data_IF_387450104079
#
_entry.id   IF_387450104079
#
_cell.length_a   1.000
_cell.length_b   1.000
_cell.length_c   1.000
_cell.angle_alpha   90.00
_cell.angle_beta   90.00
_cell.angle_gamma   90.00
#
_symmetry.space_group_name_H-M   'P 1'
#
loop_
_entity.id
_entity.type
_entity.pdbx_description
1 polymer ?
#
# COMPACT_ATOMS: atom_id res chain seq x y z
N UNK A 1 -46.36 -47.21 -18.06
CA UNK A 1 -46.97 -46.89 -17.43
C UNK A 1 -47.23 -45.33 -17.61
N UNK A 2 -48.17 -44.32 -17.40
CA UNK A 2 -48.62 -43.38 -17.20
C UNK A 2 -48.27 -42.52 -16.13
N UNK A 3 -48.03 -41.11 -16.06
CA UNK A 3 -48.75 -40.40 -16.70
C UNK A 3 -47.85 -38.86 -16.67
N UNK A 4 -48.12 -37.90 -17.24
CA UNK A 4 -48.62 -36.16 -17.32
C UNK A 4 -47.82 -35.51 -15.42
N UNK A 5 -47.63 -34.50 -15.69
CA UNK A 5 -48.32 -33.21 -15.94
C UNK A 5 -46.82 -32.01 -16.22
N UNK A 6 -46.58 -31.27 -16.91
CA UNK A 6 -47.14 -29.78 -17.10
C UNK A 6 -46.30 -28.63 -16.72
N UNK A 7 -45.72 -27.94 -17.14
CA UNK A 7 -45.75 -26.67 -17.03
C UNK A 7 -44.49 -25.97 -17.84
N UNK A 8 -44.83 -25.59 -18.83
CA UNK A 8 -44.13 -24.60 -19.76
C UNK A 8 -45.17 -23.57 -19.81
N UNK A 9 -44.57 -22.13 -20.33
CA UNK A 9 -44.36 -21.43 -21.57
C UNK A 9 -43.78 -19.89 -21.38
N UNK A 10 -43.52 -19.38 -21.66
CA UNK A 10 -43.33 -18.33 -22.80
C UNK A 10 -42.23 -17.12 -22.80
N UNK A 11 -41.20 -16.85 -24.00
CA UNK A 11 -41.17 -16.40 -25.10
C UNK A 11 -41.10 -15.29 -24.68
N UNK A 12 -39.65 -14.67 -24.53
CA UNK A 12 -39.22 -14.13 -26.00
C UNK A 12 -39.15 -12.85 -26.57
N UNK A 13 -38.06 -12.10 -26.70
CA UNK A 13 -39.26 -10.60 -27.25
C UNK A 13 -37.06 -9.52 -27.16
N UNK A 14 -37.01 -9.39 -28.16
CA UNK A 14 -35.72 -8.38 -28.72
C UNK A 14 -36.21 -7.24 -28.34
N UNK A 15 -35.81 -6.25 -28.32
CA UNK A 15 -35.53 -4.76 -28.72
C UNK A 15 -34.33 -4.30 -28.98
N UNK A 16 -34.44 -3.57 -30.31
CA UNK A 16 -33.65 -2.14 -30.67
C UNK A 16 -34.61 -1.24 -31.69
N UNK A 17 -34.60 -0.44 -31.33
CA UNK A 17 -34.59 1.05 -32.41
C UNK A 17 -35.50 2.25 -31.28
N UNK A 18 -34.43 3.18 -31.26
CA UNK A 18 -34.78 4.37 -30.61
C UNK A 18 -35.89 5.06 -29.92
N UNK A 19 -35.73 6.39 -29.51
CA UNK A 19 -36.14 7.70 -29.86
C UNK A 19 -35.04 8.69 -29.60
N UNK A 20 -34.95 9.46 -30.59
CA UNK A 20 -34.11 10.84 -30.20
C UNK A 20 -34.77 11.71 -30.32
N UNK A 21 -34.17 13.22 -29.53
CA UNK A 21 -35.19 14.73 -29.25
C UNK A 21 -34.00 15.38 -29.52
N UNK A 22 -34.08 16.08 -30.07
CA UNK A 22 -33.33 17.39 -31.05
C UNK A 22 -33.50 18.41 -30.13
N UNK A 23 -32.43 19.42 -30.41
CA UNK A 23 -32.00 20.26 -30.10
C UNK A 23 -30.63 21.25 -31.09
N UNK A 24 -31.64 21.62 -32.21
CA UNK A 24 -30.52 22.41 -33.45
C UNK A 24 -29.41 23.67 -32.49
N UNK A 25 -28.54 24.13 -33.80
CA UNK A 25 -27.95 24.15 -34.67
C UNK A 25 -27.14 25.14 -35.37
N UNK A 26 -25.79 24.50 -36.32
CA UNK A 26 -25.13 25.68 -37.27
C UNK A 26 -24.45 24.87 -37.43
N UNK A 27 -23.92 25.11 -38.61
CA UNK A 27 -22.60 24.22 -39.03
C UNK A 27 -21.54 25.46 -40.20
N UNK A 28 -20.15 24.97 -39.79
CA UNK A 28 -19.32 26.22 -40.64
C UNK A 28 -18.16 25.55 -40.42
N UNK A 29 -17.45 24.86 -41.19
CA UNK A 29 -16.15 24.03 -41.40
C UNK A 29 -15.08 25.60 -41.91
N UNK A 30 -13.90 25.17 -41.02
CA UNK A 30 -12.06 24.96 -42.04
C UNK A 30 -11.34 24.41 -41.04
N UNK A 31 -10.46 23.77 -41.43
CA UNK A 31 -9.13 23.26 -41.04
C UNK A 31 -8.65 23.89 -40.07
N UNK A 32 -8.04 23.92 -38.76
CA UNK A 32 -6.84 24.70 -38.72
C UNK A 32 -6.11 24.13 -37.30
N UNK A 33 -5.52 23.44 -37.46
CA UNK A 33 -4.31 22.84 -36.54
C UNK A 33 -4.54 23.99 -34.84
N UNK A 34 -4.94 23.02 -34.12
CA UNK A 34 -4.50 23.87 -32.92
C UNK A 34 -3.86 22.70 -31.94
N UNK A 35 -2.71 22.94 -30.90
CA UNK A 35 -2.14 22.38 -30.46
C UNK A 35 -3.02 22.19 -29.03
N UNK A 36 -3.21 20.67 -28.97
CA UNK A 36 -3.74 20.14 -27.51
C UNK A 36 -2.78 20.67 -26.59
N UNK A 37 -3.47 21.95 -25.60
CA UNK A 37 -3.23 22.28 -24.22
C UNK A 37 -4.19 21.57 -23.94
N UNK A 38 -3.47 20.54 -22.88
CA UNK A 38 -4.33 19.78 -21.35
C UNK A 38 -5.49 20.81 -20.78
N UNK A 39 -6.37 20.38 -20.68
CA UNK A 39 -7.59 20.96 -20.23
C UNK A 39 -7.63 20.43 -18.96
N UNK A 40 -6.92 21.00 -17.61
CA UNK A 40 -6.98 21.26 -16.45
C UNK A 40 -8.66 21.32 -16.11
N UNK A 41 -9.16 20.10 -15.34
CA UNK A 41 -10.20 20.02 -14.94
C UNK A 41 -10.64 20.91 -14.32
N UNK A 42 -11.36 22.66 -14.18
CA UNK A 42 -11.73 23.44 -13.26
C UNK A 42 -12.84 23.22 -12.25
N UNK A 43 -12.88 23.02 -11.12
CA UNK A 43 -13.52 23.12 -10.22
C UNK A 43 -14.75 24.31 -10.46
N UNK A 44 -16.09 24.15 -9.87
CA UNK A 44 -17.12 25.41 -10.00
C UNK A 44 -16.48 26.60 -9.74
N UNK A 45 -15.49 26.42 -8.59
CA UNK A 45 -15.56 27.68 -8.35
C UNK A 45 -14.32 28.69 -8.87
N UNK A 46 -13.37 27.75 -9.68
CA UNK A 46 -12.32 28.29 -10.65
C UNK A 46 -10.84 28.00 -9.98
N UNK A 47 -11.33 26.94 -9.13
CA UNK A 47 -10.14 26.20 -8.66
C UNK A 47 -9.59 24.68 -9.71
N UNK A 48 -8.46 24.90 -9.63
CA UNK A 48 -7.56 23.65 -10.72
C UNK A 48 -7.72 22.37 -9.23
N UNK A 49 -8.89 21.18 -9.74
CA UNK A 49 -9.11 19.84 -9.37
C UNK A 49 -7.76 18.81 -9.72
N UNK A 50 -7.44 18.65 -8.55
CA UNK A 50 -6.09 17.82 -8.45
C UNK A 50 -6.54 16.37 -7.51
N UNK A 51 -6.51 14.86 -8.11
CA UNK A 51 -6.88 13.82 -8.06
C UNK A 51 -5.25 12.87 -7.32
N UNK A 52 -5.57 12.51 -5.90
CA UNK A 52 -4.59 11.52 -5.41
C UNK A 52 -5.16 10.31 -5.50
N UNK A 53 -4.42 9.51 -5.98
CA UNK A 53 -4.66 7.79 -5.64
C UNK A 53 -3.60 7.49 -4.59
N UNK A 54 -4.22 6.65 -3.26
CA UNK A 54 -3.49 6.10 -2.85
C UNK A 54 -3.82 4.68 -2.20
N UNK A 55 -3.36 3.62 -1.27
CA UNK A 55 -3.86 2.61 -1.19
C UNK A 55 -3.22 2.11 0.30
N UNK A 56 -4.18 1.09 0.84
CA UNK A 56 -3.28 0.64 2.36
C UNK A 56 -4.71 0.30 3.18
N UNK A 57 -4.12 0.01 4.22
CA UNK A 57 -5.50 0.27 5.28
C UNK A 57 -6.02 1.40 6.12
N UNK A 58 -6.84 1.53 6.77
CA UNK A 58 -7.81 2.64 6.84
C UNK A 58 -7.15 3.42 7.42
N UNK A 59 -6.20 3.27 8.65
CA UNK A 59 -5.10 4.20 9.04
C UNK A 59 -4.82 5.61 8.03
N UNK A 60 -4.39 4.96 6.87
CA UNK A 60 -3.52 5.46 5.34
C UNK A 60 -4.67 6.33 5.01
N UNK A 61 -6.38 5.70 4.99
CA UNK A 61 -7.28 6.71 4.18
C UNK A 61 -7.89 8.15 5.34
N UNK A 62 -7.69 7.56 6.45
CA UNK A 62 -7.46 8.66 7.43
C UNK A 62 -6.75 9.56 7.47
N UNK A 63 -5.60 9.49 7.22
CA UNK A 63 -4.52 10.34 7.59
C UNK A 63 -4.57 11.10 6.16
N UNK A 64 -4.93 10.51 5.23
CA UNK A 64 -4.77 11.28 3.43
C UNK A 64 -6.19 12.42 3.60
N UNK A 65 -7.39 11.70 3.60
CA UNK A 65 -8.23 12.82 4.11
C UNK A 65 -8.00 13.66 5.05
N UNK A 66 -7.50 13.87 6.51
CA UNK A 66 -7.10 15.10 7.09
C UNK A 66 -5.93 16.00 6.16
N UNK A 67 -4.90 15.43 5.74
CA UNK A 67 -3.99 15.95 5.05
C UNK A 67 -5.01 17.00 3.39
N UNK A 68 -5.85 16.36 3.04
CA UNK A 68 -6.45 16.69 2.20
C UNK A 68 -7.43 18.15 2.81
N UNK A 69 -7.80 17.43 3.19
CA UNK A 69 -8.47 18.92 4.30
C UNK A 69 -7.37 19.91 4.80
N UNK A 70 -6.24 19.70 5.19
CA UNK A 70 -5.64 20.79 5.75
C UNK A 70 -5.32 21.87 4.19
N UNK A 71 -4.83 20.81 3.54
CA UNK A 71 -4.06 21.32 1.76
C UNK A 71 -5.05 22.29 1.74
N UNK A 72 -6.55 21.80 1.66
CA UNK A 72 -7.85 22.46 0.39
C UNK A 72 -8.22 23.86 1.72
N UNK A 73 -7.88 23.46 3.13
CA UNK A 73 -7.89 25.03 3.52
C UNK A 73 -6.91 25.80 3.74
N UNK A 74 -5.63 25.54 3.32
CA UNK A 74 -4.54 25.99 3.40
C UNK A 74 -4.15 27.49 2.83
N UNK A 75 -4.02 28.16 3.18
CA UNK A 75 -3.80 30.14 3.09
C UNK A 75 -3.16 29.84 1.16
N UNK A 76 -2.14 29.03 1.12
CA UNK A 76 -1.15 29.16 0.33
C UNK A 76 -1.57 28.01 -0.90
N UNK A 77 -2.31 27.25 -0.82
CA UNK A 77 -2.85 26.49 -1.74
C UNK A 77 -4.72 26.44 -1.98
N UNK A 78 -5.51 26.98 -0.81
CA UNK A 78 -6.92 26.47 -1.16
C UNK A 78 -7.38 28.05 -1.96
N UNK A 79 -6.37 28.94 -2.30
CA UNK A 79 -7.29 29.64 -3.73
C UNK A 79 -7.11 28.80 -5.20
N UNK A 80 -6.26 28.24 -5.29
CA UNK A 80 -5.60 27.42 -6.26
C UNK A 80 -5.84 26.08 -6.85
N UNK A 81 -6.09 25.39 -5.85
CA UNK A 81 -6.04 23.76 -5.89
C UNK A 81 -7.66 23.10 -4.95
N UNK A 82 -8.08 22.03 -5.31
CA UNK A 82 -8.93 21.37 -5.01
C UNK A 82 -8.34 19.86 -4.99
N UNK A 83 -8.30 19.21 -3.86
CA UNK A 83 -7.77 18.65 -3.66
C UNK A 83 -9.17 17.28 -3.59
N UNK A 84 -9.15 15.84 -4.21
CA UNK A 84 -9.64 14.71 -4.12
C UNK A 84 -9.15 13.63 -3.70
N UNK A 85 -9.45 12.81 -2.44
CA UNK A 85 -9.06 11.13 -2.75
C UNK A 85 -9.75 10.12 -3.60
N UNK A 86 -8.98 9.59 -4.34
CA UNK A 86 -9.24 8.20 -4.59
C UNK A 86 -8.58 6.88 -3.73
N UNK A 87 -9.25 6.63 -2.89
CA UNK A 87 -8.61 5.63 -2.08
C UNK A 87 -9.02 3.83 -3.00
N UNK A 88 -8.03 3.13 -2.97
CA UNK A 88 -8.09 1.85 -2.76
C UNK A 88 -7.78 0.97 -1.14
N UNK A 89 -8.80 0.49 -0.62
CA UNK A 89 -8.76 -0.50 0.76
C UNK A 89 -8.17 -1.91 0.05
N UNK A 90 -6.64 -2.02 1.11
CA UNK A 90 -6.17 -3.19 0.82
C UNK A 90 -6.96 -4.76 1.15
N UNK A 91 -6.85 -5.24 0.56
CA UNK A 91 -7.72 -7.06 0.96
C UNK A 91 -8.74 -6.97 0.49
N UNK A 92 -9.65 -6.05 -0.51
CA UNK A 92 -11.03 -6.11 -0.59
C UNK A 92 -10.59 -7.09 -2.01
N UNK A 93 -9.88 -7.36 -2.82
CA UNK A 93 -9.74 -8.01 -3.79
C UNK A 93 -10.37 -7.56 -5.59
N UNK A 94 -10.43 -6.30 -5.17
CA UNK A 94 -10.14 -5.49 -6.49
C UNK A 94 -9.15 -5.38 -7.33
N UNK A 95 -9.13 -5.00 -8.39
CA UNK A 95 -7.71 -4.39 -9.27
C UNK A 95 -6.61 -3.87 -8.27
N UNK A 96 -5.43 -4.11 -8.54
CA UNK A 96 -4.45 -3.57 -8.02
C UNK A 96 -4.50 -1.89 -8.60
N UNK A 97 -4.00 -0.96 -7.86
CA UNK A 97 -3.41 0.34 -7.92
C UNK A 97 -2.65 0.79 -9.23
N UNK A 98 -1.08 -0.58 -9.15
CA UNK A 98 -0.47 -0.94 -10.13
C UNK A 98 -0.59 -1.36 -11.27
N UNK A 99 -2.11 -1.83 -11.29
CA UNK A 99 -2.62 -2.85 -12.67
C UNK A 99 -3.18 -1.99 -13.24
N UNK A 100 -4.18 -0.67 -12.07
CA UNK A 100 -5.14 0.09 -13.18
C UNK A 100 -4.14 1.29 -13.70
N UNK A 101 -3.19 1.46 -13.36
CA UNK A 101 -1.80 2.82 -13.94
C UNK A 101 -1.45 2.04 -15.28
N UNK A 102 -0.94 0.53 -14.78
CA UNK A 102 -0.03 0.06 -16.15
C UNK A 102 -1.26 0.33 -17.47
N UNK A 103 -2.18 -0.56 -16.95
CA UNK A 103 -3.50 -0.34 -17.97
C UNK A 103 -3.74 0.47 -18.57
N UNK A 104 -3.77 1.90 -17.87
CA UNK A 104 -3.92 3.23 -18.20
C UNK A 104 -3.40 3.55 -19.35
N UNK A 105 -1.81 3.29 -19.08
CA UNK A 105 -0.32 4.08 -19.47
C UNK A 105 -0.75 2.69 -21.21
N UNK A 106 -0.75 2.13 -20.53
CA UNK A 106 -0.70 0.86 -21.92
C UNK A 106 -1.72 1.37 -22.91
N UNK A 107 -2.82 1.34 -22.49
CA UNK A 107 -4.16 1.89 -23.32
C UNK A 107 -3.96 3.62 -24.09
N UNK A 108 -2.59 4.31 -23.59
CA UNK A 108 -2.22 5.41 -24.17
C UNK A 108 -3.20 6.17 -23.68
N UNK A 109 -4.02 6.36 -22.71
CA UNK A 109 -5.12 7.22 -22.10
C UNK A 109 -4.01 9.07 -21.49
N UNK A 110 -4.89 9.95 -21.97
CA UNK A 110 -4.05 11.23 -21.13
C UNK A 110 -5.40 12.02 -20.51
N UNK A 111 -4.97 12.86 -19.41
CA UNK A 111 -6.11 13.80 -19.21
C UNK A 111 -6.73 13.16 -18.41
N UNK A 112 -6.25 11.17 -17.83
CA UNK A 112 -7.19 11.21 -16.36
C UNK A 112 -6.63 11.51 -15.24
N UNK A 113 -7.89 11.19 -14.47
CA UNK A 113 -7.54 11.27 -12.77
C UNK A 113 -6.46 10.60 -11.64
N UNK A 114 -5.55 10.12 -12.44
CA UNK A 114 -4.30 9.68 -11.97
C UNK A 114 -3.15 10.57 -11.67
N UNK A 115 -3.55 11.58 -11.12
CA UNK A 115 -2.84 13.28 -11.28
C UNK A 115 -1.59 12.99 -10.04
N UNK A 116 -1.63 12.34 -9.14
CA UNK A 116 -0.79 11.92 -8.10
C UNK A 116 -0.73 10.85 -7.62
N UNK A 117 0.18 10.04 -7.03
CA UNK A 117 -0.02 8.63 -6.90
C UNK A 117 1.14 8.39 -5.44
N UNK A 118 -0.32 7.70 -4.91
CA UNK A 118 1.21 7.08 -3.64
C UNK A 118 2.04 5.42 -3.84
N UNK A 119 3.04 5.32 -3.60
CA UNK A 119 3.71 4.23 -4.12
C UNK A 119 4.70 4.26 -3.45
N UNK A 120 4.26 2.70 -2.50
CA UNK A 120 5.85 2.39 -1.81
C UNK A 120 6.14 0.96 -1.88
N UNK A 121 7.50 0.44 -1.87
CA UNK A 121 8.13 -0.57 -1.88
C UNK A 121 7.81 -1.44 -3.28
N UNK A 122 7.19 -2.59 -2.87
CA UNK A 122 6.44 -3.33 -4.03
C UNK A 122 5.73 -2.85 -4.86
N UNK A 123 4.35 -2.11 -4.74
CA UNK A 123 4.12 -1.38 -5.35
C UNK A 123 4.81 -0.51 -6.49
N UNK A 124 5.73 -0.04 -6.18
CA UNK A 124 6.51 1.25 -7.06
C UNK A 124 7.60 0.17 -8.03
N UNK A 125 8.00 -1.13 -7.33
CA UNK A 125 8.74 -1.70 -7.80
C UNK A 125 8.03 -2.72 -9.47
N UNK A 126 6.58 -3.23 -8.86
CA UNK A 126 5.88 -3.82 -9.88
C UNK A 126 5.45 -2.72 -10.82
N UNK A 127 5.05 -1.46 -10.75
CA UNK A 127 4.41 -0.62 -12.08
C UNK A 127 5.33 -0.26 -12.64
N UNK A 128 6.91 0.02 -11.96
CA UNK A 128 7.93 0.12 -12.57
C UNK A 128 8.31 -0.76 -13.87
N UNK A 129 8.30 -1.98 -13.07
CA UNK A 129 8.28 -3.42 -13.91
C UNK A 129 7.62 -3.50 -15.19
N UNK A 130 6.39 -2.78 -15.57
CA UNK A 130 5.04 -3.20 -15.76
C UNK A 130 4.98 -2.03 -16.73
N UNK A 131 5.50 -0.91 -16.79
CA UNK A 131 5.23 -0.18 -17.58
C UNK A 131 6.64 1.01 -17.74
N UNK A 132 7.52 0.83 -17.13
CA UNK A 132 8.62 1.49 -17.06
C UNK A 132 8.74 3.10 -16.42
N UNK A 133 9.87 3.54 -16.10
CA UNK A 133 9.99 5.33 -14.83
C UNK A 133 9.45 6.00 -15.33
N UNK A 134 9.84 5.65 -17.22
CA UNK A 134 9.43 6.91 -17.76
C UNK A 134 7.68 7.13 -18.02
N UNK A 135 6.81 6.63 -17.47
CA UNK A 135 5.53 6.50 -17.36
C UNK A 135 5.02 7.47 -16.25
N UNK A 136 5.80 7.87 -15.19
CA UNK A 136 6.22 9.12 -14.40
C UNK A 136 6.70 10.22 -15.08
N UNK A 137 6.60 11.13 -14.45
CA UNK A 137 7.23 12.87 -14.47
C UNK A 137 8.57 12.81 -13.69
N UNK A 138 9.85 12.89 -14.75
CA UNK A 138 10.80 13.33 -14.20
C UNK A 138 11.17 14.59 -13.16
N UNK A 139 10.69 14.78 -12.10
CA UNK A 139 10.72 15.45 -11.01
C UNK A 139 11.62 16.98 -11.47
N UNK A 140 10.88 18.17 -11.22
CA UNK A 140 11.69 19.41 -11.08
C UNK A 140 11.56 19.74 -9.70
N UNK A 141 12.55 19.52 -8.95
CA UNK A 141 13.03 19.90 -7.58
C UNK A 141 13.00 20.90 -7.17
N UNK A 142 12.86 22.22 -8.27
CA UNK A 142 12.81 23.65 -8.00
C UNK A 142 10.93 23.94 -7.50
N UNK A 143 10.50 22.83 -8.09
CA UNK A 143 8.60 23.09 -8.11
C UNK A 143 8.49 22.40 -6.64
N UNK A 144 9.67 21.85 -6.03
CA UNK A 144 9.21 20.73 -4.42
C UNK A 144 9.96 21.54 -3.63
N UNK A 145 10.36 22.73 -3.16
CA UNK A 145 11.22 23.31 -2.16
C UNK A 145 11.64 22.59 -1.05
N UNK A 146 10.32 21.65 -0.21
CA UNK A 146 10.57 21.27 0.45
C UNK A 146 11.07 20.18 0.47
N UNK A 147 11.45 19.33 -0.56
CA UNK A 147 11.95 18.09 -0.98
C UNK A 147 13.65 18.38 -0.27
N UNK A 148 14.34 19.24 0.02
CA UNK A 148 15.59 19.68 0.17
C UNK A 148 15.62 18.97 1.81
N UNK A 149 14.79 18.90 2.32
CA UNK A 149 14.90 18.70 4.34
C UNK A 149 14.17 17.36 4.19
N UNK A 150 14.06 16.18 2.82
CA UNK A 150 14.21 14.62 3.17
C UNK A 150 15.25 14.34 2.56
N UNK A 151 15.98 13.66 3.78
CA UNK A 151 17.56 13.07 3.05
C UNK A 151 17.05 11.58 2.59
N UNK A 152 16.46 11.24 2.64
CA UNK A 152 15.76 9.54 2.50
C UNK A 152 15.88 9.52 1.23
N UNK A 153 16.16 8.94 0.27
CA UNK A 153 16.06 8.66 -1.46
C UNK A 153 15.14 7.33 -1.00
N UNK A 154 14.58 7.17 -2.67
CA UNK A 154 14.19 5.83 -3.18
C UNK A 154 15.14 5.15 -3.82
N UNK A 155 15.00 3.52 -3.60
CA UNK A 155 16.09 2.88 -4.15
C UNK A 155 16.22 2.71 -5.68
N UNK A 156 14.54 3.25 -6.41
CA UNK A 156 13.96 2.75 -7.41
C UNK A 156 13.70 4.31 -7.71
N UNK A 157 13.55 4.63 -9.43
CA UNK A 157 13.28 5.38 -9.80
C UNK A 157 13.48 6.67 -9.57
N UNK A 158 14.64 6.88 -8.44
CA UNK A 158 15.03 7.92 -7.89
C UNK A 158 14.58 9.27 -8.58
N UNK A 159 15.04 9.93 -9.56
CA UNK A 159 14.49 10.79 -10.65
C UNK A 159 12.76 11.17 -10.68
N UNK A 160 11.98 10.00 -10.29
CA UNK A 160 10.45 10.26 -10.81
C UNK A 160 10.24 10.00 -10.10
N UNK A 161 10.20 10.11 -8.53
CA UNK A 161 9.61 9.92 -7.28
C UNK A 161 10.01 10.56 -6.04
N UNK A 162 9.51 10.85 -5.00
CA UNK A 162 9.16 11.88 -4.03
C UNK A 162 8.88 10.75 -2.79
N UNK A 163 9.72 10.70 -2.39
CA UNK A 163 9.91 9.70 -0.79
C UNK A 163 9.06 10.97 0.40
N UNK A 164 8.26 10.81 1.29
CA UNK A 164 8.00 11.11 2.27
C UNK A 164 7.51 10.93 3.81
N UNK A 165 7.51 9.50 3.56
CA UNK A 165 7.23 8.94 4.86
C UNK A 165 7.92 7.39 4.77
N UNK A 166 8.47 7.03 6.15
CA UNK A 166 9.07 5.45 5.68
C UNK A 166 7.84 4.67 6.66
N UNK A 167 7.76 3.14 6.52
CA UNK A 167 7.01 2.32 6.80
C UNK A 167 7.77 1.30 6.98
N UNK A 168 7.33 0.45 7.90
CA UNK A 168 8.16 -0.78 8.12
C UNK A 168 7.24 -1.44 9.07
N UNK A 169 7.28 -3.01 8.56
CA UNK A 169 6.58 -4.24 9.47
C UNK A 169 7.06 -4.57 10.31
N UNK A 170 7.03 -4.75 11.33
CA UNK A 170 7.39 -5.85 12.63
C UNK A 170 6.71 -6.31 13.31
N UNK A 171 7.34 -7.32 14.53
CA UNK A 171 6.52 -7.85 15.49
C UNK A 171 6.18 -6.94 16.35
N UNK A 172 4.38 -6.96 16.66
CA UNK A 172 3.47 -7.12 17.33
C UNK A 172 3.43 -7.77 18.41
N UNK A 173 3.56 -7.32 19.96
CA UNK A 173 3.29 -8.69 20.91
C UNK A 173 2.51 -7.95 22.26
N UNK A 174 2.07 -8.93 23.11
CA UNK A 174 1.18 -8.57 23.77
C UNK A 174 2.92 -9.11 25.37
N UNK A 175 3.34 -7.83 25.66
CA UNK A 175 4.37 -7.87 26.59
C UNK A 175 3.99 -8.23 27.81
N UNK A 176 2.53 -8.31 28.70
CA UNK A 176 2.45 -9.42 29.06
C UNK A 176 2.92 -10.74 29.22
N UNK A 177 3.00 -11.28 28.04
CA UNK A 177 2.86 -12.67 27.54
C UNK A 177 4.17 -13.07 27.09
N UNK A 178 5.06 -12.06 26.43
CA UNK A 178 6.33 -12.20 25.63
C UNK A 178 6.69 -11.20 26.65
N UNK A 179 7.52 -11.40 27.57
CA UNK A 179 8.62 -10.82 28.40
C UNK A 179 10.02 -10.41 27.62
N UNK A 180 10.60 -11.08 26.52
CA UNK A 180 11.44 -11.26 25.79
C UNK A 180 11.08 -11.44 24.54
N UNK A 181 11.01 -10.71 23.76
CA UNK A 181 10.56 -10.91 22.40
C UNK A 181 11.78 -11.44 21.62
N UNK A 182 11.56 -11.99 20.61
CA UNK A 182 12.91 -12.68 19.99
C UNK A 182 13.07 -11.26 19.13
N UNK A 183 14.60 -11.74 19.00
CA UNK A 183 15.18 -10.47 18.00
C UNK A 183 16.16 -11.09 16.74
N UNK A 184 15.55 -12.60 16.66
CA UNK A 184 15.84 -12.78 15.19
C UNK A 184 14.97 -13.78 14.35
N UNK A 185 15.10 -14.26 13.63
CA UNK A 185 13.62 -15.51 13.15
C UNK A 185 14.28 -16.51 13.74
N UNK A 186 15.11 -17.19 13.93
CA UNK A 186 15.45 -18.51 14.47
C UNK A 186 14.85 -18.39 15.85
N UNK A 187 15.10 -17.60 16.53
CA UNK A 187 13.97 -16.88 17.79
C UNK A 187 12.98 -16.91 17.85
N UNK A 188 12.53 -16.24 16.90
CA UNK A 188 10.93 -16.24 16.41
C UNK A 188 10.55 -17.67 16.50
N UNK A 189 10.94 -19.07 15.08
CA UNK A 189 11.02 -20.15 15.27
C UNK A 189 10.96 -21.59 16.61
N UNK A 190 11.86 -20.96 17.52
CA UNK A 190 12.07 -21.28 18.68
C UNK A 190 10.62 -21.11 19.52
N UNK A 191 10.60 -19.70 19.40
CA UNK A 191 9.45 -19.15 20.46
C UNK A 191 8.02 -19.88 19.94
N UNK A 192 7.82 -19.87 18.75
CA UNK A 192 6.80 -20.46 18.17
C UNK A 192 6.61 -21.73 18.32
N UNK A 193 7.68 -22.63 17.84
CA UNK A 193 7.49 -24.19 18.88
C UNK A 193 7.53 -24.42 20.16
N UNK A 194 7.67 -23.58 20.92
CA UNK A 194 7.68 -23.63 22.20
C UNK A 194 6.32 -23.22 22.88
N UNK A 195 5.62 -22.17 21.85
CA UNK A 195 4.11 -21.39 22.22
C UNK A 195 3.18 -21.83 20.92
N UNK A 196 2.54 -23.06 21.09
CA UNK A 196 2.16 -23.80 19.61
C UNK A 196 0.82 -23.09 19.65
N UNK A 197 -0.04 -22.39 18.48
CA UNK A 197 -0.88 -21.81 18.33
C UNK A 197 -1.31 -19.88 19.11
N UNK A 198 -0.19 -19.52 19.36
CA UNK A 198 0.14 -18.23 19.90
C UNK A 198 0.45 -17.13 18.84
N UNK A 199 1.02 -17.89 17.67
CA UNK A 199 1.64 -16.91 16.70
C UNK A 199 0.65 -16.92 15.28
N UNK A 200 0.16 -16.07 14.81
CA UNK A 200 -0.62 -15.67 13.41
C UNK A 200 0.24 -14.60 12.36
N UNK A 201 -0.30 -15.11 11.50
CA UNK A 201 0.33 -14.05 9.90
C UNK A 201 -1.06 -13.83 9.03
N UNK A 202 -1.20 -12.84 8.55
CA UNK A 202 -2.08 -12.53 7.95
C UNK A 202 -2.03 -13.58 6.44
N UNK A 203 -3.07 -14.08 5.61
CA UNK A 203 -2.91 -14.65 4.37
C UNK A 203 -2.34 -13.60 3.32
N UNK A 204 -1.19 -13.81 3.07
CA UNK A 204 -0.18 -13.10 1.52
C UNK A 204 -0.88 -12.38 0.69
N UNK A 205 -1.42 -11.21 0.32
CA UNK A 205 -2.11 -10.55 -0.91
C UNK A 205 -3.41 -10.18 -0.44
N UNK A 206 -4.09 -10.71 1.28
CA UNK A 206 -4.70 -9.95 1.92
C UNK A 206 -4.17 -8.39 2.52
N UNK A 207 -2.97 -8.48 3.16
CA UNK A 207 -2.69 -7.16 3.91
C UNK A 207 -1.19 -7.33 3.53
N UNK A 208 -0.21 -6.07 3.55
CA UNK A 208 1.25 -6.18 3.28
C UNK A 208 2.27 -6.76 4.25
N UNK A 209 1.63 -6.77 5.81
CA UNK A 209 2.00 -7.80 7.15
C UNK A 209 2.57 -8.90 6.74
N UNK A 210 1.39 -9.74 5.91
CA UNK A 210 1.69 -11.46 5.62
C UNK A 210 2.88 -11.59 4.90
N UNK A 211 2.65 -10.83 3.70
CA UNK A 211 3.37 -10.73 2.73
C UNK A 211 4.79 -10.59 3.07
N UNK A 212 4.73 -9.62 3.80
CA UNK A 212 6.64 -9.52 4.47
C UNK A 212 7.00 -10.22 5.09
N UNK A 213 6.23 -11.00 5.85
CA UNK A 213 6.96 -12.36 6.92
C UNK A 213 7.04 -13.56 6.09
N UNK A 214 6.08 -13.55 5.08
CA UNK A 214 6.47 -15.42 4.06
C UNK A 214 7.55 -14.79 3.36
N UNK A 215 7.33 -13.29 2.53
CA UNK A 215 8.16 -13.27 1.66
C UNK A 215 10.08 -13.25 2.15
N UNK A 216 10.23 -12.64 3.30
CA UNK A 216 11.35 -12.44 4.47
C UNK A 216 11.72 -14.15 4.91
N UNK A 217 11.07 -14.89 5.08
CA UNK A 217 11.36 -15.96 5.51
C UNK A 217 11.55 -16.65 4.21
N UNK A 218 11.40 -16.60 3.19
CA UNK A 218 11.60 -17.66 2.14
C UNK A 218 12.92 -17.06 1.51
N UNK A 219 13.17 -15.80 1.42
CA UNK A 219 14.23 -14.79 1.08
C UNK A 219 15.23 -14.79 2.04
N UNK A 220 15.35 -15.80 3.31
CA UNK A 220 16.30 -15.61 3.66
C UNK A 220 17.20 -17.00 3.44
N UNK A 221 16.44 -18.07 2.38
CA UNK A 221 17.47 -19.31 1.91
C UNK A 221 17.82 -19.09 0.52
N UNK A 222 17.88 -17.22 0.20
CA UNK A 222 17.96 -17.11 -1.29
C UNK A 222 19.04 -16.05 -1.35
N UNK A 223 19.88 -16.14 -2.50
CA UNK A 223 21.15 -15.17 -2.47
C UNK A 223 20.42 -13.56 -1.87
N UNK A 224 21.42 -12.73 -1.79
CA UNK A 224 20.81 -11.29 -1.23
C UNK A 224 20.81 -10.22 -2.24
N UNK A 225 21.16 -10.50 -3.43
CA UNK A 225 20.61 -10.01 -4.53
C UNK A 225 19.37 -10.38 -4.83
N UNK A 226 18.65 -11.45 -4.93
CA UNK A 226 17.43 -12.20 -5.23
C UNK A 226 16.21 -10.98 -4.97
N UNK A 227 16.40 -10.72 -3.70
CA UNK A 227 15.35 -9.48 -3.28
C UNK A 227 14.91 -8.60 -3.45
N UNK A 228 16.44 -7.79 -4.38
CA UNK A 228 15.86 -6.84 -5.26
C UNK A 228 15.59 -7.26 -6.64
N UNK A 229 15.23 -8.38 -7.21
CA UNK A 229 15.52 -8.65 -8.50
C UNK A 229 14.05 -9.18 -8.78
N UNK A 230 13.31 -9.02 -10.01
CA UNK A 230 12.10 -9.17 -11.11
C UNK A 230 12.36 -10.54 -11.76
N UNK A 231 13.87 -11.06 -11.57
CA UNK A 231 14.36 -12.51 -12.69
C UNK A 231 13.22 -13.39 -11.86
N UNK A 232 12.24 -13.75 -12.90
CA UNK A 232 11.81 -15.44 -13.15
C UNK A 232 12.61 -16.52 -12.47
N UNK A 233 14.04 -16.56 -13.03
CA UNK A 233 14.84 -17.73 -12.72
C UNK A 233 14.81 -17.63 -10.73
N UNK A 234 14.29 -16.96 -10.35
CA UNK A 234 14.55 -16.87 -9.11
C UNK A 234 13.31 -17.61 -8.10
N UNK A 235 12.15 -17.58 -9.15
CA UNK A 235 10.71 -18.75 -8.62
C UNK A 235 11.76 -20.40 -8.64
N UNK A 236 12.14 -20.83 -9.33
CA UNK A 236 12.85 -21.76 -8.90
C UNK A 236 13.94 -22.13 -7.74
N UNK A 237 13.92 -21.14 -7.48
CA UNK A 237 15.07 -21.35 -5.88
C UNK A 237 14.04 -20.79 -4.31
N UNK A 238 12.84 -21.01 -4.62
CA UNK A 238 11.66 -20.59 -3.35
C UNK A 238 11.91 -21.74 -2.86
N UNK A 239 12.10 -23.02 -3.35
CA UNK A 239 11.69 -24.60 -2.80
C UNK A 239 12.04 -24.80 -1.50
N UNK A 240 13.09 -24.39 -0.71
CA UNK A 240 14.14 -24.24 0.50
C UNK A 240 12.99 -23.34 1.62
N UNK A 241 12.29 -22.34 0.71
CA UNK A 241 11.74 -21.35 1.87
C UNK A 241 10.57 -21.53 1.82
N UNK A 242 10.02 -22.49 1.22
CA UNK A 242 8.24 -23.07 1.19
C UNK A 242 8.43 -24.31 2.38
N UNK A 243 9.09 -24.96 1.81
CA UNK A 243 9.99 -25.96 2.73
C UNK A 243 9.89 -25.57 4.48
N UNK A 244 10.54 -24.72 4.66
CA UNK A 244 10.37 -23.91 5.92
C UNK A 244 9.09 -23.36 6.73
N UNK A 245 8.24 -22.89 5.56
CA UNK A 245 6.86 -22.80 5.87
C UNK A 245 6.20 -23.91 6.15
N UNK A 246 6.28 -24.96 5.38
CA UNK A 246 5.56 -26.18 5.89
C UNK A 246 5.95 -26.41 7.42
N UNK A 247 7.43 -26.11 7.63
CA UNK A 247 7.74 -26.54 8.77
C UNK A 247 7.47 -25.96 10.19
N UNK A 248 6.79 -24.86 9.52
CA UNK A 248 6.45 -23.26 10.83
C UNK A 248 4.97 -23.97 11.07
N UNK A 249 4.25 -24.33 9.87
CA UNK A 249 2.48 -24.57 9.95
C UNK A 249 2.08 -24.81 10.77
N UNK A 250 2.72 -26.20 11.94
CA UNK A 250 1.93 -26.92 12.71
C UNK A 250 1.77 -26.29 14.10
N UNK A 251 2.72 -25.14 13.97
CA UNK A 251 2.82 -23.87 15.54
C UNK A 251 2.20 -22.73 15.35
N UNK A 252 1.33 -22.39 13.49
CA UNK A 252 0.47 -21.67 13.69
C UNK A 252 -0.33 -21.29 14.71
N UNK A 253 -1.34 -20.21 14.66
CA UNK A 253 -2.71 -20.26 15.37
C UNK A 253 -3.69 -21.15 14.42
N UNK A 254 -4.54 -21.70 15.45
CA UNK A 254 -5.33 -22.89 14.83
C UNK A 254 -6.46 -22.28 15.67
N UNK A 255 -8.15 -22.70 14.84
CA UNK A 255 -8.96 -22.72 15.25
C UNK A 255 -10.13 -23.81 14.66
N UNK A 256 -10.86 -24.43 15.87
CA UNK A 256 -11.08 -25.74 15.35
C UNK A 256 -11.06 -26.66 14.62
N UNK A 257 -9.10 -26.69 15.18
CA UNK A 257 -8.29 -27.91 15.07
C UNK A 257 -7.77 -27.66 14.03
N UNK A 258 -7.70 -26.87 12.98
CA UNK A 258 -7.02 -26.33 11.93
C UNK A 258 -6.12 -25.22 12.09
N UNK A 259 -5.45 -24.80 11.38
CA UNK A 259 -4.35 -23.85 11.29
C UNK A 259 -5.14 -22.74 10.08
N UNK A 260 -5.24 -21.39 10.67
CA UNK A 260 -5.99 -20.28 10.37
C UNK A 260 -5.13 -18.94 10.05
N UNK A 261 -5.28 -18.68 8.52
CA UNK A 261 -4.39 -17.38 8.21
C UNK A 261 -5.59 -16.64 8.22
N UNK A 262 -5.70 -15.63 9.34
CA UNK A 262 -6.78 -14.22 9.43
C UNK A 262 -6.24 -13.56 7.93
N UNK A 263 -7.26 -13.05 7.85
CA UNK A 263 -7.79 -12.37 6.20
C UNK A 263 -7.39 -10.48 6.91
N UNK A 264 -6.06 -10.20 5.98
CA UNK A 264 -6.01 -8.27 6.18
C UNK A 264 -5.23 -8.50 7.64
N UNK A 265 -3.97 -7.30 7.63
CA UNK A 265 -3.41 -7.15 8.59
C UNK A 265 -4.60 -6.68 10.19
N UNK A 266 -5.56 -6.58 10.05
CA UNK A 266 -6.31 -6.14 11.13
C UNK A 266 -7.05 -7.39 11.98
N UNK A 267 -7.35 -8.66 11.17
CA UNK A 267 -7.35 -9.98 11.45
C UNK A 267 -6.63 -10.54 12.18
N UNK A 268 -5.22 -10.17 12.28
CA UNK A 268 -4.32 -10.83 12.93
C UNK A 268 -3.96 -9.96 14.55
N UNK A 269 -4.49 -8.56 13.98
CA UNK A 269 -3.96 -7.52 15.12
C UNK A 269 -5.57 -7.96 16.52
N UNK A 270 -6.27 -8.21 15.96
CA UNK A 270 -7.81 -7.95 16.38
C UNK A 270 -7.67 -9.74 17.48
N UNK A 271 -6.94 -10.97 16.82
CA UNK A 271 -6.96 -11.94 17.49
C UNK A 271 -5.59 -11.80 18.74
N UNK A 272 -4.54 -10.55 18.38
CA UNK A 272 -3.22 -10.58 19.02
C UNK A 272 -4.37 -9.60 20.77
N UNK A 273 -5.45 -8.35 19.98
CA UNK A 273 -5.83 -7.89 21.18
C UNK A 273 -6.78 -8.36 21.88
N UNK A 274 -7.32 -9.52 21.42
CA UNK A 274 -8.32 -10.54 21.96
C UNK A 274 -7.32 -11.04 22.73
N UNK A 275 -6.12 -11.50 22.69
CA UNK A 275 -5.70 -12.38 23.55
C UNK A 275 -5.39 -13.95 23.03
N UNK A 276 -5.83 -14.51 21.76
CA UNK A 276 -5.87 -15.31 21.36
C UNK A 276 -4.65 -15.99 20.47
N UNK A 277 -4.13 -14.73 20.25
CA UNK A 277 -2.21 -15.30 19.91
C UNK A 277 -1.77 -13.85 20.93
N UNK A 278 -0.01 -14.07 20.97
CA UNK A 278 0.68 -13.36 21.66
C UNK A 278 1.72 -12.64 21.20
N UNK A 279 1.72 -12.96 19.69
CA UNK A 279 2.43 -12.20 18.46
C UNK A 279 2.07 -12.28 17.02
N UNK A 280 2.05 -11.16 16.37
CA UNK A 280 2.03 -11.25 15.20
C UNK A 280 2.79 -10.27 14.19
N UNK A 281 3.30 -10.73 12.57
CA UNK A 281 3.58 -9.58 12.22
C UNK A 281 2.57 -8.30 11.63
N UNK A 282 2.77 -6.85 11.59
CA UNK A 282 2.25 -6.14 11.59
C UNK A 282 2.76 -4.65 11.15
N UNK A 283 2.25 -3.98 10.60
CA UNK A 283 2.75 -2.63 10.15
C UNK A 283 2.44 -1.52 11.34
N UNK A 284 3.83 -0.98 11.48
CA UNK A 284 4.04 -0.02 12.98
C UNK A 284 3.29 1.22 13.18
N UNK A 285 3.02 1.72 12.04
CA UNK A 285 2.11 2.42 11.94
C UNK A 285 0.82 2.68 12.44
N UNK A 286 -0.15 1.38 12.26
CA UNK A 286 -1.05 0.83 11.88
C UNK A 286 -1.26 0.49 13.64
N UNK A 287 -0.30 -0.59 14.05
CA UNK A 287 0.01 -0.81 15.56
C UNK A 287 0.07 0.15 16.59
N UNK A 288 0.88 0.99 16.43
CA UNK A 288 0.88 2.48 17.31
C UNK A 288 -0.36 3.44 17.10
N UNK A 289 -0.62 3.80 15.55
CA UNK A 289 -1.87 4.98 16.08
C UNK A 289 -2.81 3.93 16.63
N UNK A 290 -3.32 2.60 16.39
CA UNK A 290 -4.57 2.19 17.23
C UNK A 290 -4.16 2.36 18.08
N UNK A 291 -3.26 1.58 18.87
CA UNK A 291 -2.82 2.26 20.36
C UNK A 291 -3.05 3.45 20.86
N UNK A 292 -2.07 4.48 20.30
CA UNK A 292 -2.62 5.98 20.87
C UNK A 292 -4.33 6.13 20.71
N UNK A 293 -4.89 5.31 20.29
CA UNK A 293 -6.54 5.73 19.63
C UNK A 293 -7.66 4.88 21.26
N UNK A 294 -6.39 4.06 21.66
CA UNK A 294 -7.11 3.02 22.70
C UNK A 294 -7.84 2.38 22.15
N UNK A 295 -7.97 1.48 21.30
CA UNK A 295 -8.35 0.43 20.60
C UNK A 295 -7.46 -0.99 20.47
N UNK A 296 -5.92 -0.78 20.87
CA UNK A 296 -5.07 -1.66 21.41
C UNK A 296 -4.85 -1.62 22.73
N UNK A 297 -4.83 -2.40 23.55
CA UNK A 297 -4.27 -2.93 24.69
C UNK A 297 -3.22 -1.97 24.94
N UNK A 298 -2.54 -1.69 26.07
CA UNK A 298 -0.95 -0.61 26.25
C UNK A 298 -0.46 -1.85 26.55
N UNK A 299 -0.58 -3.20 26.46
CA UNK A 299 0.50 -3.85 27.23
C UNK A 299 0.65 -3.94 25.50
N UNK A 300 0.54 -3.94 24.25
CA UNK A 300 0.94 -4.45 22.81
C UNK A 300 1.90 -3.44 22.85
N UNK A 301 2.83 -4.14 22.19
CA UNK A 301 4.33 -3.58 21.67
C UNK A 301 5.05 -4.15 20.86
N UNK A 302 5.62 -3.13 19.98
CA UNK A 302 6.36 -3.66 19.10
C UNK A 302 7.80 -4.27 19.00
N UNK A 303 8.41 -4.95 18.37
CA UNK A 303 10.09 -5.17 18.28
C UNK A 303 10.21 -5.29 16.64
N UNK A 304 11.52 -5.04 16.09
CA UNK A 304 11.90 -5.58 15.06
C UNK A 304 12.81 -6.69 15.53
N UNK A 305 13.06 -7.87 14.40
CA UNK A 305 13.97 -9.01 14.35
C UNK A 305 15.01 -8.48 13.11
N UNK A 306 16.53 -9.35 13.83
CA UNK A 306 17.40 -9.27 12.29
C UNK A 306 17.79 -10.60 11.56
N UNK A 307 17.68 -10.39 10.48
CA UNK A 307 16.93 -9.26 9.17
C UNK A 307 16.17 -9.18 9.70
N UNK A 308 15.81 -7.62 9.44
CA UNK A 308 14.42 -7.02 9.15
C UNK A 308 13.40 -7.79 8.52
N UNK A 309 12.19 -7.40 9.05
CA UNK A 309 11.05 -7.44 7.83
C UNK A 309 10.99 -6.48 7.12
N UNK A 310 10.12 -6.78 5.69
CA UNK A 310 10.43 -5.57 5.18
C UNK A 310 9.79 -3.70 5.47
N UNK A 311 10.54 -3.04 5.21
CA UNK A 311 10.17 -1.74 4.77
C UNK A 311 10.12 -1.18 3.40
N UNK A 312 9.69 0.08 3.32
CA UNK A 312 9.88 0.55 2.72
C UNK A 312 10.02 2.67 2.78
N UNK A 313 10.34 3.43 1.96
CA UNK A 313 10.08 4.80 1.86
C UNK A 313 8.88 4.57 0.69
N UNK A 314 7.44 5.57 1.39
CA UNK A 314 6.13 5.49 0.44
C UNK A 314 6.76 6.79 -0.31
N UNK A 315 5.95 6.75 -1.11
CA UNK A 315 6.67 7.87 -2.28
C UNK A 315 5.54 8.18 -3.30
N UNK A 316 5.55 9.52 -3.63
CA UNK A 316 4.65 10.16 -4.62
C UNK A 316 5.22 10.14 -5.92
N UNK A 317 4.94 9.96 -6.76
CA UNK A 317 4.83 9.69 -8.36
C UNK A 317 3.36 10.65 -8.85
N UNK A 318 4.23 11.04 -10.08
CA UNK A 318 2.83 12.13 -10.95
C UNK A 318 3.31 11.53 -12.33
N UNK A 319 1.82 10.58 -12.56
CA UNK A 319 1.78 10.34 -14.13
C UNK A 319 2.08 10.85 -15.24
N UNK A 320 2.63 10.33 -16.19
CA UNK A 320 2.90 11.74 -17.46
C UNK A 320 1.43 11.60 -18.03
N UNK A 321 0.08 11.15 -17.83
CA UNK A 321 -1.05 10.69 -17.83
C UNK A 321 -2.29 11.34 -17.34
N UNK A 322 -1.74 12.08 -16.19
CA UNK A 322 -2.83 12.74 -15.62
C UNK A 322 -3.12 14.49 -15.98
N UNK A 323 -3.93 14.58 -15.05
CA UNK A 323 -4.87 16.09 -15.91
C UNK A 323 -4.29 17.45 -15.23
N UNK A 324 -3.79 17.36 -13.68
CA UNK A 324 -3.16 17.93 -13.36
C UNK A 324 -1.97 17.49 -12.59
N UNK A 325 -0.90 18.25 -13.32
CA UNK A 325 0.88 18.18 -13.23
C UNK A 325 0.76 19.41 -11.83
N UNK A 326 1.03 20.68 -12.20
CA UNK A 326 1.08 21.58 -11.19
C UNK A 326 0.30 21.30 -9.81
N UNK A 327 -0.76 20.69 -9.80
CA UNK A 327 -1.64 20.25 -8.38
C UNK A 327 -0.99 19.48 -7.90
N UNK A 328 0.08 18.18 -8.36
CA UNK A 328 0.44 17.20 -8.33
C UNK A 328 2.05 17.55 -7.48
N UNK A 329 2.57 18.66 -8.13
CA UNK A 329 3.82 19.55 -7.66
C UNK A 329 3.44 20.24 -6.09
N UNK A 330 2.24 20.80 -6.16
CA UNK A 330 1.40 21.61 -4.92
C UNK A 330 1.57 20.73 -4.08
N UNK A 331 1.08 19.63 -3.99
CA UNK A 331 0.75 18.45 -3.10
C UNK A 331 1.93 17.93 -2.51
N UNK A 332 2.63 17.52 -3.15
CA UNK A 332 4.06 16.77 -2.69
C UNK A 332 5.25 17.87 -2.40
N UNK A 333 4.68 19.15 -2.30
CA UNK A 333 5.62 20.20 -1.63
C UNK A 333 5.21 20.20 -0.23
N UNK A 334 3.56 20.55 0.19
CA UNK A 334 2.90 20.64 0.71
C UNK A 334 3.01 19.57 1.82
N UNK A 335 2.89 18.11 1.28
CA UNK A 335 2.94 16.72 2.49
C UNK A 335 4.27 16.85 3.00
N UNK A 336 5.15 17.56 2.78
CA UNK A 336 6.83 18.05 3.28
C UNK A 336 6.96 19.06 4.21
N UNK A 337 5.83 19.75 4.49
CA UNK A 337 5.71 20.88 5.64
C UNK A 337 5.85 20.03 6.87
N UNK A 338 6.42 20.74 7.97
CA UNK A 338 6.50 20.60 9.19
C UNK A 338 4.94 20.36 9.58
N UNK A 339 4.08 20.70 9.26
CA UNK A 339 2.99 20.89 9.77
C UNK A 339 1.82 19.47 8.96
N UNK A 340 2.01 19.64 7.73
CA UNK A 340 1.95 17.80 7.49
C UNK A 340 2.47 16.65 7.47
N UNK A 341 3.80 16.42 8.21
CA UNK A 341 4.65 15.43 8.66
C UNK A 341 3.97 15.23 10.07
N UNK A 342 4.11 16.55 10.63
CA UNK A 342 2.99 16.20 11.81
C UNK A 342 1.80 15.61 12.15
N UNK A 343 1.01 15.86 11.04
CA UNK A 343 -0.48 15.14 10.95
C UNK A 343 -0.17 13.50 10.54
N UNK A 344 0.85 13.81 9.72
CA UNK A 344 1.29 11.92 9.55
C UNK A 344 1.64 11.38 10.96
N UNK A 345 2.85 11.92 11.36
CA UNK A 345 3.09 11.46 12.66
C UNK A 345 1.94 11.15 13.78
N UNK A 346 1.23 12.20 14.50
CA UNK A 346 0.06 11.95 15.07
C UNK A 346 -0.58 11.16 14.88
N UNK A 347 -1.06 11.20 13.26
CA UNK A 347 -2.62 10.02 13.31
C UNK A 347 -2.32 8.48 13.01
N UNK A 348 -1.00 8.90 11.89
CA UNK A 348 -0.89 7.21 11.59
C UNK A 348 0.65 6.63 12.61
N UNK A 349 1.40 7.48 13.00
CA UNK A 349 2.89 7.03 13.97
C UNK A 349 3.77 6.61 12.30
N UNK A 350 3.85 7.78 11.46
CA UNK A 350 4.38 7.84 10.65
C UNK A 350 5.92 7.63 11.10
N UNK A 351 6.60 7.30 9.87
CA UNK A 351 8.37 7.81 10.76
C UNK A 351 8.56 8.55 9.52
N UNK A 352 8.90 10.01 10.00
CA UNK A 352 9.36 11.35 9.44
C UNK A 352 10.41 10.83 8.84
N UNK A 353 10.42 11.72 7.26
CA UNK A 353 11.70 11.47 6.79
C UNK A 353 12.84 12.88 6.81
N UNK A 354 12.00 13.82 7.39
CA UNK A 354 12.36 15.06 7.61
C UNK A 354 13.03 15.32 9.11
N UNK A 355 13.75 16.15 9.40
CA UNK A 355 14.57 16.58 10.62
C UNK A 355 13.73 16.58 12.20
N UNK A 356 13.45 14.92 12.65
CA UNK A 356 12.64 15.36 13.79
C UNK A 356 12.33 15.97 15.47
N UNK A 357 14.03 17.06 15.15
CA UNK A 357 13.84 18.03 16.03
C UNK A 357 13.09 19.68 15.85
N UNK A 358 12.44 19.03 14.73
CA UNK A 358 11.52 20.48 14.13
C UNK A 358 10.14 19.52 14.76
N UNK A 359 9.92 18.04 15.13
CA UNK A 359 8.15 17.58 15.23
C UNK A 359 8.21 17.54 17.07
N UNK A 360 6.60 17.87 16.64
CA UNK A 360 6.15 17.27 18.63
C UNK A 360 5.94 15.82 18.29
N UNK A 361 6.71 14.88 18.95
CA UNK A 361 6.78 13.61 18.53
C UNK A 361 6.41 13.20 19.88
N UNK A 362 5.81 13.67 21.32
CA UNK A 362 5.39 12.88 22.52
C UNK A 362 4.10 12.28 22.02
N UNK A 363 4.80 11.11 22.35
CA UNK A 363 3.65 9.79 22.54
C UNK A 363 4.16 9.27 21.57
N UNK A 364 5.12 9.41 20.22
CA UNK A 364 5.15 8.37 19.18
C UNK A 364 7.07 8.49 19.48
N UNK A 365 7.24 7.80 20.60
CA UNK A 365 8.78 8.09 20.92
C UNK A 365 9.19 6.47 20.27
N UNK A 366 8.20 5.70 19.90
CA UNK A 366 8.50 4.38 19.20
C UNK A 366 8.95 3.97 18.29
N UNK A 367 8.67 5.58 17.61
CA UNK A 367 8.77 5.81 16.17
C UNK A 367 10.01 5.99 15.57
N UNK A 368 11.03 6.91 16.73
CA UNK A 368 12.31 6.79 16.64
C UNK A 368 13.10 5.26 16.78
N UNK A 369 12.91 4.96 17.09
CA UNK A 369 13.39 3.38 17.00
C UNK A 369 13.40 3.41 15.91
N UNK A 370 12.94 3.04 14.81
CA UNK A 370 12.58 2.84 13.49
C UNK A 370 13.08 3.33 12.38
N UNK A 371 14.52 2.77 12.39
CA UNK A 371 15.41 3.49 11.52
C UNK A 371 14.92 2.87 9.81
N UNK A 372 15.14 4.18 9.25
CA UNK A 372 14.83 3.43 7.49
C UNK A 372 16.25 3.16 6.51
N UNK A 373 17.49 3.71 7.22
CA UNK A 373 18.43 3.23 6.95
C UNK A 373 18.52 1.39 6.86
N UNK A 374 17.62 0.76 7.89
CA UNK A 374 17.94 -0.40 8.22
C UNK A 374 16.86 -1.25 7.25
N UNK A 375 16.28 -0.25 7.00
CA UNK A 375 14.81 -1.05 6.33
C UNK A 375 15.05 -2.52 5.33
N UNK A 376 14.76 -3.80 5.46
CA UNK A 376 14.94 -4.64 4.16
C UNK A 376 14.10 -4.06 3.45
N UNK A 377 14.11 -3.31 2.60
CA UNK A 377 13.50 -2.96 1.16
C UNK A 377 14.00 -4.29 -0.03
N UNK A 378 12.25 -4.62 -0.36
CA UNK A 378 12.28 -5.78 -1.14
C UNK A 378 11.57 -4.96 -2.71
N UNK A 379 12.07 -5.82 -3.78
CA UNK A 379 11.62 -5.07 -4.96
C UNK A 379 11.63 -6.09 -6.04
N UNK A 380 10.35 -7.31 -6.06
CA UNK A 380 10.30 -8.44 -6.41
C UNK A 380 9.92 -8.52 -7.96
N UNK A 381 8.91 -6.76 -7.73
CA UNK A 381 8.13 -7.11 -9.04
C UNK A 381 7.12 -7.61 -9.48
N UNK A 382 6.46 -8.05 -10.58
CA UNK A 382 5.91 -8.99 -10.64
C UNK A 382 5.64 -10.79 -10.15
N UNK A 383 6.82 -10.96 -9.95
CA UNK A 383 7.28 -12.11 -8.76
C UNK A 383 6.11 -12.48 -7.75
N UNK A 384 5.84 -10.71 -7.17
CA UNK A 384 5.19 -11.15 -5.74
C UNK A 384 3.83 -11.78 -6.25
N UNK A 385 3.02 -11.72 -7.65
CA UNK A 385 1.84 -12.27 -7.58
C UNK A 385 2.02 -13.74 -7.83
N UNK A 386 2.92 -14.09 -8.85
CA UNK A 386 3.58 -15.94 -8.81
C UNK A 386 4.09 -16.53 -7.29
N UNK A 387 4.47 -15.62 -6.44
CA UNK A 387 4.71 -15.83 -4.78
C UNK A 387 3.21 -16.11 -4.16
N UNK A 388 2.59 -15.45 -4.13
CA UNK A 388 1.61 -15.44 -3.56
C UNK A 388 0.59 -16.58 -4.08
N UNK A 389 0.41 -16.70 -5.36
CA UNK A 389 -0.28 -17.96 -5.52
C UNK A 389 0.24 -19.20 -5.74
N UNK A 390 1.79 -19.29 -5.42
CA UNK A 390 2.44 -20.92 -4.61
C UNK A 390 2.26 -20.87 -3.45
N UNK A 391 1.85 -19.80 -3.05
CA UNK A 391 1.39 -19.80 -1.20
C UNK A 391 0.10 -20.42 -0.93
N UNK A 392 -0.74 -19.99 -1.33
CA UNK A 392 -2.23 -20.48 -1.92
C UNK A 392 -2.17 -21.49 -1.94
N UNK A 393 -1.37 -22.11 -2.82
CA UNK A 393 -1.61 -23.72 -3.43
C UNK A 393 -1.00 -24.56 -2.45
N UNK A 394 0.19 -24.42 -1.83
CA UNK A 394 1.11 -25.09 -1.24
C UNK A 394 1.04 -24.67 0.10
N UNK A 395 1.00 -23.17 0.76
CA UNK A 395 0.59 -23.42 2.37
C UNK A 395 -1.31 -23.27 2.82
N UNK A 396 -1.36 -22.13 2.20
CA UNK A 396 -2.95 -22.28 2.34
C UNK A 396 -3.78 -23.45 2.81
N UNK A 397 -3.51 -24.42 1.62
CA UNK A 397 -4.27 -25.98 1.70
C UNK A 397 -3.65 -26.66 2.80
N UNK A 398 -2.68 -26.76 3.47
CA UNK A 398 -2.36 -27.82 4.38
C UNK A 398 -3.23 -27.65 5.88
N UNK A 399 -3.63 -28.86 6.27
CA UNK A 399 -4.47 -29.30 7.24
C UNK A 399 -3.74 -29.60 8.40
#
# INVERSE_FOLDING_TARGET
>A
MKMKKVMAAMLAGMMLVSMAGCGTGAQGGSDSAGTDSAQTQESTDGKSTLTIWASGSDNVRQVFETLIDDFNNNSEYADKYQAELQFMLSGTGTQSMTDMLAAAYKAKQTDTDYDLVDLGGDDLSKVISQIGEEAFVKLDKNKIPNSENVEAKSALATDYVQPYRGTTVILAYDSEKVPTPPKTMDELVQWMKDNPGRFAYNAPGTGGAGDSFVRTSVYNYMPEEAITSDDPSWEDQWTEGFDFLKSIHPYMYQSGGSVVYPSKNQGTLDLLNQGEIDMCPNWADMVLSQRAEGTLKDTIKITQIDPSLTGSLQSLAIPTFGSNEEGAYAFMNYILTTAAQEILVKQMAAIPLIDTAQLDMTGYEDVESLDVSNFRIMSIGDLSTDFNEKWDNEIGTLN
#
